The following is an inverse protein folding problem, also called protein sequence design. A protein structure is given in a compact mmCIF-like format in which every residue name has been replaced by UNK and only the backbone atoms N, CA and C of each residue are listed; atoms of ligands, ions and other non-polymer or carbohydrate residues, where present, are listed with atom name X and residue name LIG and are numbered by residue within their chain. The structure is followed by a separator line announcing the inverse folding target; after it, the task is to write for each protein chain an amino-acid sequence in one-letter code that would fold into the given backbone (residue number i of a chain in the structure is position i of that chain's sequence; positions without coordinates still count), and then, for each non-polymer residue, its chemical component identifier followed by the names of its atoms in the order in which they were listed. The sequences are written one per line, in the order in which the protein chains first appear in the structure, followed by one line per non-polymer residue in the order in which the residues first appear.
data_IF_414332503760
#
_entry.id   IF_414332503760
#
_cell.length_a   1.000
_cell.length_b   1.000
_cell.length_c   1.000
_cell.angle_alpha   90.00
_cell.angle_beta   90.00
_cell.angle_gamma   90.00
#
_symmetry.space_group_name_H-M   'P 1'
#
loop_
_entity.id
_entity.type
_entity.pdbx_description
1 polymer ?
#
# COMPACT_ATOMS: atom_id res chain seq x y z
N UNK A 1 -10.61 -2.13 -38.61
CA UNK A 1 -11.48 -1.54 -38.34
C UNK A 1 -10.40 -0.36 -39.34
N UNK A 2 -11.21 0.79 -39.87
CA UNK A 2 -10.19 1.53 -40.10
C UNK A 2 -10.04 2.89 -39.18
N UNK A 3 -8.88 3.84 -39.32
CA UNK A 3 -8.57 5.31 -38.58
C UNK A 3 -9.85 5.92 -38.80
N UNK A 4 -10.06 6.19 -40.08
CA UNK A 4 -11.03 7.19 -40.73
C UNK A 4 -12.61 7.07 -39.58
N UNK A 5 -12.95 5.38 -39.47
CA UNK A 5 -14.02 5.42 -39.17
C UNK A 5 -13.82 5.34 -37.26
N UNK A 6 -13.00 5.30 -36.59
CA UNK A 6 -12.63 5.77 -35.36
C UNK A 6 -13.18 6.96 -34.92
N UNK A 7 -12.42 7.61 -35.79
CA UNK A 7 -12.14 9.46 -35.83
C UNK A 7 -13.81 9.59 -36.09
N UNK A 8 -14.23 9.44 -36.72
CA UNK A 8 -15.78 10.04 -36.94
C UNK A 8 -16.41 9.01 -35.46
N UNK A 9 -16.39 8.18 -35.11
CA UNK A 9 -17.32 7.50 -34.48
C UNK A 9 -16.94 8.20 -33.00
N UNK A 10 -15.34 7.94 -32.51
CA UNK A 10 -14.86 8.70 -30.96
C UNK A 10 -14.40 10.18 -31.16
N UNK A 11 -14.87 11.37 -32.29
CA UNK A 11 -14.04 12.57 -32.79
C UNK A 11 -13.00 12.39 -32.41
N UNK A 12 -11.86 11.43 -32.67
CA UNK A 12 -10.48 11.67 -32.37
C UNK A 12 -9.63 12.52 -33.34
N UNK A 13 -8.96 13.13 -32.71
CA UNK A 13 -7.59 14.44 -33.74
C UNK A 13 -7.07 13.41 -34.21
N UNK A 14 -6.41 14.18 -35.80
CA UNK A 14 -5.89 13.31 -36.66
C UNK A 14 -4.50 12.93 -36.31
N UNK A 15 -4.12 13.81 -35.34
CA UNK A 15 -2.15 13.41 -34.64
C UNK A 15 -2.64 12.14 -34.03
N UNK A 16 -3.50 10.98 -33.40
CA UNK A 16 -3.26 9.77 -32.89
C UNK A 16 -3.89 9.30 -34.36
N UNK A 17 -3.05 8.92 -35.27
CA UNK A 17 -3.21 8.10 -36.13
C UNK A 17 -2.03 7.51 -36.05
N UNK A 18 -0.86 7.85 -35.50
CA UNK A 18 0.44 7.47 -35.05
C UNK A 18 0.42 5.94 -34.08
N UNK A 19 -0.47 6.75 -32.78
CA UNK A 19 -0.70 5.39 -32.13
C UNK A 19 -1.76 4.61 -32.40
N UNK A 20 -2.42 4.97 -33.44
CA UNK A 20 -3.52 3.38 -33.88
C UNK A 20 -2.83 2.84 -34.84
N UNK A 21 -1.78 3.61 -35.74
CA UNK A 21 -0.41 2.21 -36.42
C UNK A 21 0.20 1.39 -35.49
N UNK A 22 0.82 2.02 -34.30
CA UNK A 22 1.23 1.32 -33.21
C UNK A 22 0.53 0.16 -32.27
N UNK A 23 -0.62 0.82 -31.79
CA UNK A 23 -1.38 -0.13 -31.04
C UNK A 23 -1.99 -1.69 -32.72
N UNK A 24 -2.20 -1.38 -34.01
CA UNK A 24 -2.42 -2.46 -34.65
C UNK A 24 -1.53 -3.28 -34.89
N UNK A 25 0.00 -2.60 -34.71
CA UNK A 25 1.20 -3.69 -34.31
C UNK A 25 1.03 -4.44 -33.33
N UNK A 26 0.71 -3.84 -32.67
CA UNK A 26 1.20 -4.78 -31.15
C UNK A 26 -0.01 -5.66 -31.13
N UNK A 27 -1.08 -5.25 -31.16
CA UNK A 27 -2.46 -6.04 -31.33
C UNK A 27 -2.35 -7.21 -32.41
N UNK A 28 -1.23 -7.01 -33.36
CA UNK A 28 -1.37 -7.87 -34.59
C UNK A 28 -0.70 -9.41 -34.31
N UNK A 29 0.79 -8.86 -33.08
CA UNK A 29 1.28 -9.94 -31.99
C UNK A 29 0.84 -10.73 -31.73
N UNK A 30 -0.37 -10.22 -30.85
CA UNK A 30 -1.13 -11.15 -29.96
C UNK A 30 -2.33 -11.77 -30.21
N UNK A 31 -1.91 -13.69 -30.22
CA UNK A 31 -2.85 -14.29 -30.99
C UNK A 31 -4.20 -14.45 -30.53
N UNK A 32 -4.58 -14.35 -29.22
CA UNK A 32 -5.58 -14.61 -28.52
C UNK A 32 -6.42 -13.68 -27.95
N UNK A 33 -6.68 -12.38 -28.89
CA UNK A 33 -7.69 -11.45 -29.37
C UNK A 33 -8.30 -11.93 -30.34
N UNK A 34 -9.58 -12.69 -30.11
CA UNK A 34 -10.30 -13.47 -30.36
C UNK A 34 -11.31 -11.77 -30.58
N UNK A 35 -12.10 -11.88 -31.89
CA UNK A 35 -13.22 -10.69 -32.69
C UNK A 35 -14.20 -10.49 -31.85
N UNK A 36 -13.78 -10.46 -30.83
CA UNK A 36 -15.61 -9.79 -29.83
C UNK A 36 -15.11 -8.74 -28.92
N UNK A 37 -16.57 -7.73 -28.58
CA UNK A 37 -16.41 -6.28 -28.22
C UNK A 37 -16.29 -6.75 -27.05
N UNK A 38 -14.92 -6.32 -26.53
CA UNK A 38 -14.20 -6.08 -25.19
C UNK A 38 -15.25 -5.31 -24.57
N UNK A 39 -15.54 -5.70 -23.26
CA UNK A 39 -16.43 -4.97 -22.11
C UNK A 39 -15.89 -3.57 -22.14
N UNK A 40 -16.64 -2.73 -22.38
CA UNK A 40 -16.35 -1.14 -22.21
C UNK A 40 -15.90 -1.14 -20.75
N UNK A 41 -14.31 -0.63 -20.75
CA UNK A 41 -13.69 -0.47 -19.53
C UNK A 41 -14.03 0.20 -18.30
N UNK A 42 -14.21 -0.09 -17.03
CA UNK A 42 -14.86 0.53 -16.07
C UNK A 42 -14.62 2.21 -16.29
N UNK A 43 -13.21 2.22 -16.84
CA UNK A 43 -12.64 3.70 -16.81
C UNK A 43 -13.64 4.47 -18.31
N UNK A 44 -13.69 4.06 -19.32
CA UNK A 44 -13.98 4.35 -20.21
C UNK A 44 -15.91 4.77 -19.59
N UNK A 45 -16.39 3.83 -18.91
CA UNK A 45 -17.61 3.93 -18.39
C UNK A 45 -17.84 5.30 -17.54
N UNK A 46 -16.78 5.31 -17.00
CA UNK A 46 -16.25 6.92 -15.46
C UNK A 46 -16.58 8.03 -16.89
N UNK A 47 -15.25 7.71 -17.64
CA UNK A 47 -15.19 9.05 -18.63
C UNK A 47 -16.38 9.53 -19.38
N UNK A 48 -17.29 9.00 -19.49
CA UNK A 48 -18.69 8.81 -20.76
C UNK A 48 -19.16 9.53 -20.09
N UNK A 49 -19.57 8.73 -18.68
CA UNK A 49 -20.85 9.54 -17.35
C UNK A 49 -20.50 10.75 -17.19
N UNK A 50 -19.09 11.20 -17.01
CA UNK A 50 -18.53 12.64 -16.43
C UNK A 50 -18.66 13.61 -17.18
N UNK A 51 -18.85 13.34 -19.28
CA UNK A 51 -18.69 14.46 -19.93
C UNK A 51 -19.69 15.28 -20.12
N UNK A 52 -20.67 15.14 -19.21
CA UNK A 52 -21.47 16.88 -18.87
C UNK A 52 -20.69 17.60 -18.03
N UNK A 53 -21.07 18.87 -18.85
CA UNK A 53 -20.69 20.24 -17.84
C UNK A 53 -20.58 20.50 -16.30
N UNK A 54 -22.21 19.97 -15.58
CA UNK A 54 -22.18 20.71 -14.56
C UNK A 54 -21.97 18.74 -13.75
N UNK A 55 -21.99 18.98 -12.19
CA UNK A 55 -21.97 18.39 -11.29
C UNK A 55 -21.02 16.80 -11.34
N UNK A 56 -19.96 16.93 -12.24
CA UNK A 56 -18.64 16.09 -12.09
C UNK A 56 -17.90 15.55 -11.00
N UNK A 57 -18.01 15.88 -10.17
CA UNK A 57 -17.27 15.11 -8.94
C UNK A 57 -18.43 14.41 -8.14
N UNK A 58 -19.96 15.17 -8.07
CA UNK A 58 -20.92 13.91 -7.15
C UNK A 58 -21.29 13.20 -8.15
N UNK A 59 -21.16 13.31 -9.61
CA UNK A 59 -21.41 11.96 -10.41
C UNK A 59 -20.49 10.93 -10.26
N UNK A 60 -19.42 11.86 -10.23
CA UNK A 60 -18.02 10.42 -9.80
C UNK A 60 -18.25 9.89 -8.64
N UNK A 61 -18.75 11.12 -7.42
CA UNK A 61 -18.38 10.17 -6.21
C UNK A 61 -19.63 9.43 -6.00
N UNK A 62 -20.74 9.83 -6.60
CA UNK A 62 -22.27 8.13 -6.20
C UNK A 62 -21.68 7.11 -7.17
N UNK A 63 -21.28 7.23 -8.31
CA UNK A 63 -20.84 5.84 -8.67
C UNK A 63 -19.58 5.44 -8.39
N UNK A 64 -18.94 5.83 -8.13
CA UNK A 64 -17.81 4.82 -7.30
C UNK A 64 -18.40 4.35 -6.02
N UNK A 65 -19.38 4.58 -5.27
CA UNK A 65 -20.30 4.41 -4.49
C UNK A 65 -20.91 3.55 -4.54
N UNK A 66 -21.72 3.32 -6.06
CA UNK A 66 -22.77 2.53 -6.60
C UNK A 66 -22.15 1.11 -7.20
N UNK A 67 -20.82 1.20 -7.27
CA UNK A 67 -19.69 -0.01 -7.72
C UNK A 67 -19.32 -0.83 -6.58
N UNK A 68 -19.43 -2.22 -6.83
CA UNK A 68 -19.01 -3.29 -6.08
C UNK A 68 -17.68 -3.15 -5.64
N UNK A 69 -17.52 -3.22 -4.17
CA UNK A 69 -16.20 -3.16 -3.85
C UNK A 69 -15.26 -3.91 -4.74
N UNK A 70 -13.93 -3.70 -4.95
CA UNK A 70 -13.03 -4.48 -5.58
C UNK A 70 -12.74 -6.29 -4.97
N UNK A 71 -13.06 -7.37 -5.70
CA UNK A 71 -12.35 -8.72 -5.04
C UNK A 71 -11.21 -8.42 -4.49
N UNK A 72 -10.65 -8.47 -3.22
CA UNK A 72 -10.02 -8.76 -2.98
C UNK A 72 -8.95 -9.94 -2.26
N UNK A 73 -9.86 -10.75 -3.15
CA UNK A 73 -9.46 -12.62 -3.02
C UNK A 73 -8.13 -12.92 -3.14
N UNK A 74 -7.56 -12.03 -4.35
CA UNK A 74 -6.44 -12.46 -5.15
C UNK A 74 -4.80 -11.88 -4.02
N UNK A 75 -5.62 -10.38 -3.67
CA UNK A 75 -4.26 -10.18 -2.63
C UNK A 75 -4.18 -11.08 -1.71
N UNK A 76 -5.79 -11.48 -0.67
CA UNK A 76 -5.18 -12.23 0.15
C UNK A 76 -4.43 -13.49 -0.02
N UNK A 77 -4.58 -14.23 -1.15
CA UNK A 77 -4.08 -15.59 -2.04
C UNK A 77 -2.67 -15.27 -2.25
N UNK A 78 -2.49 -14.17 -2.27
CA UNK A 78 -0.61 -13.76 -2.34
C UNK A 78 -0.61 -13.47 -1.29
N UNK A 79 -0.62 -13.08 0.01
CA UNK A 79 -0.11 -13.02 1.27
C UNK A 79 -0.12 -14.08 2.31
N UNK A 80 -1.32 -14.75 1.87
CA UNK A 80 -1.52 -16.40 2.62
C UNK A 80 -0.04 -17.27 1.74
N UNK A 81 0.43 -16.90 0.50
CA UNK A 81 1.33 -17.50 -0.15
C UNK A 81 2.94 -17.08 0.24
N UNK A 82 3.04 -15.53 0.55
CA UNK A 82 4.14 -15.18 1.28
C UNK A 82 4.61 -15.68 2.77
N UNK A 83 3.38 -15.52 3.07
CA UNK A 83 3.13 -16.13 4.77
C UNK A 83 3.19 -17.49 5.04
N UNK A 84 3.44 -18.07 4.47
CA UNK A 84 2.97 -19.52 4.41
C UNK A 84 1.70 -20.42 5.22
N UNK A 85 0.71 -19.62 5.41
CA UNK A 85 -0.42 -20.02 6.21
C UNK A 85 -1.75 -18.77 5.84
N UNK A 86 -2.63 -19.67 6.38
CA UNK A 86 -4.25 -18.84 5.51
C UNK A 86 -4.48 -17.95 6.52
N UNK A 87 -5.24 -16.83 6.32
CA UNK A 87 -5.37 -15.18 7.12
C UNK A 87 -6.96 -15.80 7.11
N UNK A 88 -7.59 -15.87 8.80
CA UNK A 88 -8.83 -15.49 8.84
C UNK A 88 -9.40 -14.26 7.94
N UNK A 89 -10.47 -14.62 7.52
CA UNK A 89 -11.47 -13.95 7.02
C UNK A 89 -11.78 -12.46 8.12
N UNK A 90 -11.82 -12.63 9.33
CA UNK A 90 -12.58 -11.63 9.99
C UNK A 90 -10.59 -10.61 10.73
N UNK A 91 -9.37 -11.33 10.51
CA UNK A 91 -8.43 -11.06 10.09
C UNK A 91 -8.40 -10.34 9.21
N UNK A 92 -8.79 -10.25 8.04
CA UNK A 92 -7.82 -9.77 6.69
C UNK A 92 -9.16 -9.01 7.04
N UNK A 93 -10.73 -9.20 6.85
CA UNK A 93 -11.28 -7.73 7.31
C UNK A 93 -10.94 -6.63 8.70
N UNK A 94 -10.06 -6.95 9.42
CA UNK A 94 -9.45 -5.84 10.19
C UNK A 94 -8.40 -5.44 9.55
N UNK A 95 -7.59 -5.53 8.61
CA UNK A 95 -6.80 -5.39 7.87
C UNK A 95 -7.09 -4.05 7.20
N UNK A 96 -8.35 -4.22 6.57
CA UNK A 96 -9.14 -3.38 5.81
C UNK A 96 -9.78 -2.38 6.35
N UNK A 97 -10.47 -2.45 7.71
CA UNK A 97 -10.71 -1.44 8.64
C UNK A 97 -9.30 -0.45 9.31
N UNK A 98 -8.98 -0.83 8.97
CA UNK A 98 -7.28 -0.48 9.57
C UNK A 98 -6.79 0.68 8.62
N UNK A 99 -6.86 0.34 7.40
CA UNK A 99 -6.55 1.76 6.44
C UNK A 99 -7.09 2.38 6.36
N UNK A 100 -8.93 2.44 7.04
CA UNK A 100 -9.19 3.72 7.20
C UNK A 100 -9.12 4.37 8.63
N UNK A 101 -8.93 3.83 9.65
CA UNK A 101 -8.59 4.23 11.33
C UNK A 101 -6.88 4.45 11.44
N UNK A 102 -6.37 4.66 10.88
CA UNK A 102 -5.03 4.57 11.71
C UNK A 102 -4.40 5.97 10.69
N UNK A 103 -3.75 6.68 11.91
CA UNK A 103 -3.08 8.00 12.06
C UNK A 103 -3.90 9.39 11.08
N UNK A 104 -3.25 10.17 11.45
CA UNK A 104 -3.89 11.76 11.15
C UNK A 104 -3.49 12.41 9.56
N UNK A 105 -2.02 11.43 9.07
CA UNK A 105 -1.30 11.49 7.98
C UNK A 105 -1.62 10.54 6.73
N UNK A 106 -2.54 11.23 5.78
CA UNK A 106 -2.54 10.62 4.29
C UNK A 106 -1.59 9.82 3.75
N UNK A 107 -0.54 10.24 4.16
CA UNK A 107 0.53 9.72 3.26
C UNK A 107 0.93 8.42 3.95
N UNK A 108 0.79 8.35 5.76
CA UNK A 108 1.00 6.83 6.08
C UNK A 108 -0.12 6.37 5.49
N UNK A 109 -1.12 6.48 5.39
CA UNK A 109 -2.43 5.52 5.46
C UNK A 109 -2.52 5.51 3.64
N UNK A 110 -1.86 5.95 2.87
CA UNK A 110 -1.59 5.21 1.32
C UNK A 110 -0.22 4.56 1.31
N UNK A 111 0.47 4.43 2.23
CA UNK A 111 1.86 3.36 2.85
C UNK A 111 0.98 2.30 2.98
N UNK A 112 0.24 2.51 3.98
CA UNK A 112 -0.29 0.79 4.25
C UNK A 112 -1.12 0.00 3.61
N UNK A 113 -2.18 1.39 2.56
CA UNK A 113 -3.18 0.74 1.20
C UNK A 113 -1.38 -0.21 0.27
N UNK A 114 -0.70 0.60 -0.13
CA UNK A 114 0.02 0.06 -1.10
C UNK A 114 0.43 -1.51 -0.38
N UNK A 115 1.13 -1.39 1.04
CA UNK A 115 1.18 -2.60 1.48
C UNK A 115 0.24 -3.99 1.37
N UNK A 116 -0.80 -3.41 1.76
CA UNK A 116 -1.71 -4.60 1.83
C UNK A 116 -2.52 -4.52 0.91
N UNK A 117 -2.36 -4.02 -0.06
CA UNK A 117 -2.40 -4.18 -1.50
C UNK A 117 -1.63 -4.72 -2.59
N UNK A 118 -0.44 -5.25 -1.92
CA UNK A 118 1.14 -5.73 -2.78
C UNK A 118 1.07 -4.83 -3.92
N UNK A 119 1.12 -3.77 -3.32
CA UNK A 119 1.29 -2.55 -5.26
C UNK A 119 2.25 -1.77 -5.27
N UNK A 120 3.63 -1.97 -4.26
CA UNK A 120 4.71 -1.98 -4.07
C UNK A 120 5.64 -3.06 -5.31
N UNK A 121 6.38 -2.56 -5.98
CA UNK A 121 6.91 -3.34 -7.26
C UNK A 121 8.48 -4.25 -6.64
N UNK A 122 8.01 -5.64 -5.95
CA UNK A 122 9.01 -6.16 -5.12
C UNK A 122 9.79 -6.87 -6.55
N UNK A 123 10.72 -7.60 -6.21
CA UNK A 123 11.96 -7.92 -7.04
C UNK A 123 11.47 -9.12 -8.19
N UNK A 124 10.64 -9.87 -7.40
CA UNK A 124 9.74 -10.89 -7.75
C UNK A 124 8.84 -10.71 -8.90
N UNK A 125 8.27 -9.72 -8.34
CA UNK A 125 7.65 -8.91 -9.28
C UNK A 125 8.14 -8.60 -10.85
N UNK A 126 8.86 -7.63 -10.35
CA UNK A 126 9.38 -7.51 -11.20
C UNK A 126 10.71 -8.33 -12.69
N UNK A 127 10.92 -9.27 -12.11
CA UNK A 127 11.70 -10.34 -12.93
C UNK A 127 10.29 -11.33 -13.43
N UNK A 128 9.23 -11.61 -12.26
CA UNK A 128 8.31 -12.62 -13.53
C UNK A 128 7.45 -11.60 -14.24
N UNK A 129 7.61 -10.12 -14.52
CA UNK A 129 7.43 -9.33 -15.54
C UNK A 129 8.07 -9.23 -16.57
N UNK A 130 9.37 -9.37 -16.83
CA UNK A 130 10.45 -9.66 -17.76
C UNK A 130 10.89 -7.94 -17.30
N UNK A 131 10.84 -7.26 -16.45
CA UNK A 131 11.12 -5.62 -16.34
C UNK A 131 12.37 -5.83 -15.65
N UNK A 132 13.07 -6.99 -15.12
CA UNK A 132 14.27 -7.08 -14.70
C UNK A 132 15.00 -8.62 -14.53
N UNK A 133 16.08 -8.51 -15.20
CA UNK A 133 16.77 -10.01 -14.90
C UNK A 133 16.92 -10.70 -13.80
N UNK A 134 16.91 -12.17 -13.93
CA UNK A 134 16.20 -12.41 -12.26
C UNK A 134 17.62 -13.20 -11.63
N UNK A 135 18.87 -12.71 -11.51
CA UNK A 135 19.65 -12.47 -10.98
C UNK A 135 19.43 -11.24 -9.84
N UNK A 136 18.48 -11.51 -9.19
CA UNK A 136 17.91 -10.41 -8.06
C UNK A 136 18.57 -10.19 -6.95
N UNK A 137 19.34 -8.73 -7.13
CA UNK A 137 19.97 -8.29 -5.75
C UNK A 137 18.87 -6.63 -5.17
N UNK A 138 18.28 -6.74 -4.20
CA UNK A 138 17.79 -5.85 -3.42
C UNK A 138 18.33 -6.33 -1.51
N UNK A 139 19.43 -5.15 -1.59
CA UNK A 139 20.00 -5.27 -0.30
C UNK A 139 20.52 -6.62 0.42
N UNK A 140 20.07 -8.05 0.36
CA UNK A 140 21.31 -9.08 1.09
C UNK A 140 21.24 -10.17 -0.03
N UNK A 141 20.99 -9.44 -1.36
CA UNK A 141 21.26 -10.52 -2.59
C UNK A 141 20.89 -11.73 -2.41
N UNK A 142 19.55 -12.03 -1.28
CA UNK A 142 19.28 -13.25 -1.53
C UNK A 142 18.08 -13.53 -2.87
N UNK A 143 18.18 -15.08 -3.03
CA UNK A 143 17.09 -15.15 -4.49
C UNK A 143 15.21 -14.92 -4.26
N UNK A 144 15.02 -15.00 -2.66
CA UNK A 144 13.99 -13.89 -2.35
C UNK A 144 13.27 -13.03 -2.45
N UNK A 145 12.88 -12.59 -3.43
CA UNK A 145 12.80 -10.97 -4.12
C UNK A 145 11.29 -10.55 -3.74
N UNK A 146 10.46 -11.29 -2.76
CA UNK A 146 8.92 -11.27 -2.66
C UNK A 146 8.75 -9.91 -1.83
N UNK A 147 7.08 -9.72 -1.46
CA UNK A 147 7.20 -8.50 -0.72
C UNK A 147 7.33 -8.54 0.49
N UNK A 148 6.81 -9.64 1.12
CA UNK A 148 7.14 -10.11 2.64
C UNK A 148 8.78 -9.65 3.33
N UNK A 149 9.58 -10.67 2.10
CA UNK A 149 10.66 -10.42 2.33
C UNK A 149 11.67 -9.17 2.17
N UNK A 150 11.21 -8.95 1.08
CA UNK A 150 11.66 -7.05 1.37
C UNK A 150 11.32 -6.37 2.32
N UNK A 151 10.17 -6.26 2.92
CA UNK A 151 9.30 -5.66 4.38
C UNK A 151 9.84 -6.10 5.33
N UNK A 152 9.92 -7.29 5.42
CA UNK A 152 10.35 -8.05 6.94
C UNK A 152 11.71 -9.11 7.16
N UNK A 153 11.63 -10.05 5.98
CA UNK A 153 12.31 -11.31 5.93
C UNK A 153 13.91 -11.08 5.85
N UNK A 154 14.16 -9.90 5.25
CA UNK A 154 15.41 -9.64 4.95
C UNK A 154 16.90 -9.02 5.95
N UNK A 155 17.64 -10.17 5.84
CA UNK A 155 18.73 -10.17 7.13
C UNK A 155 19.42 -8.18 7.51
N UNK A 156 19.14 -7.62 6.51
CA UNK A 156 19.36 -6.58 6.10
C UNK A 156 18.10 -5.51 6.96
N UNK A 157 16.79 -5.93 6.66
CA UNK A 157 15.88 -5.25 7.44
C UNK A 157 15.38 -5.41 8.94
N UNK A 158 15.84 -6.85 9.12
CA UNK A 158 15.50 -7.50 10.51
C UNK A 158 15.74 -6.94 11.77
N UNK A 159 17.26 -5.82 11.56
CA UNK A 159 17.54 -5.09 12.85
C UNK A 159 17.02 -4.29 13.09
N UNK A 160 16.13 -3.50 12.44
CA UNK A 160 15.48 -2.38 12.46
C UNK A 160 14.21 -2.98 12.92
N UNK A 161 13.58 -4.21 12.82
CA UNK A 161 12.14 -4.51 13.20
C UNK A 161 12.68 -5.37 14.65
N UNK A 162 13.48 -5.92 15.02
CA UNK A 162 14.15 -5.99 16.28
C UNK A 162 14.31 -5.14 17.35
N UNK A 163 15.17 -3.77 16.75
CA UNK A 163 14.78 -2.98 17.71
C UNK A 163 13.50 -2.22 17.78
N UNK A 164 12.70 -1.90 16.76
CA UNK A 164 11.15 -1.49 16.53
C UNK A 164 10.12 -2.29 17.82
N UNK A 165 9.91 -3.16 17.71
CA UNK A 165 9.87 -4.36 18.60
C UNK A 165 9.71 -4.49 19.56
N UNK A 166 11.59 -4.60 20.12
CA UNK A 166 11.68 -4.18 21.56
C UNK A 166 11.47 -2.95 22.66
N UNK A 167 11.28 -1.99 21.46
CA UNK A 167 11.05 -0.67 22.19
C UNK A 167 9.38 -0.68 22.26
N UNK A 168 8.86 -1.11 21.31
CA UNK A 168 7.41 -1.61 21.33
C UNK A 168 7.21 -2.47 22.87
N UNK A 169 7.68 -3.38 22.87
CA UNK A 169 7.47 -4.54 23.92
C UNK A 169 8.09 -3.38 25.80
N UNK A 170 9.26 -2.80 25.79
CA UNK A 170 9.90 -2.05 26.69
C UNK A 170 8.72 -0.59 27.12
N UNK A 171 8.43 0.04 26.45
CA UNK A 171 7.26 1.20 26.06
C UNK A 171 5.69 0.67 26.41
N UNK A 172 5.47 0.19 26.44
CA UNK A 172 4.00 -0.33 25.96
C UNK A 172 3.61 -1.57 26.51
N UNK A 173 4.52 -2.76 26.74
CA UNK A 173 4.30 -3.87 27.68
C UNK A 173 3.69 -4.68 26.56
N UNK A 174 3.37 -4.92 25.29
CA UNK A 174 3.03 -5.89 24.06
C UNK A 174 4.10 -6.24 23.26
N UNK A 175 3.95 -8.05 23.24
CA UNK A 175 4.86 -8.35 22.41
C UNK A 175 4.48 -8.66 20.99
N UNK A 176 5.11 -8.10 20.23
CA UNK A 176 4.93 -8.47 18.45
C UNK A 176 5.91 -9.38 17.87
N UNK A 177 5.59 -10.63 17.71
CA UNK A 177 6.55 -11.87 17.77
C UNK A 177 6.05 -12.22 16.12
N UNK A 178 5.11 -11.80 15.47
CA UNK A 178 4.82 -12.69 13.86
C UNK A 178 4.89 -11.25 13.20
N UNK A 179 5.39 -11.78 12.37
CA UNK A 179 5.32 -10.28 10.46
C UNK A 179 4.42 -10.18 10.17
N UNK A 180 3.36 -11.26 10.37
CA UNK A 180 1.89 -10.53 10.27
C UNK A 180 1.37 -9.54 10.55
N UNK A 181 1.74 -9.49 12.44
CA UNK A 181 0.98 -8.28 13.17
C UNK A 181 2.36 -7.37 12.73
N UNK A 182 3.14 -7.08 12.37
CA UNK A 182 3.96 -6.03 12.65
C UNK A 182 4.11 -5.54 11.27
N UNK A 183 3.68 -6.00 9.67
CA UNK A 183 3.35 -5.69 8.35
C UNK A 183 1.79 -5.20 8.31
N UNK A 184 0.69 -6.30 8.76
CA UNK A 184 -0.73 -6.21 7.89
C UNK A 184 -1.19 -5.76 9.25
N UNK A 185 -0.69 -5.60 10.48
CA UNK A 185 -1.45 -5.13 11.79
C UNK A 185 -2.86 -5.61 12.63
N UNK A 186 -2.80 -7.22 12.16
CA UNK A 186 -3.47 -7.86 12.27
C UNK A 186 -4.11 -8.05 13.90
N UNK A 187 -2.95 -7.81 14.76
CA UNK A 187 -3.62 -9.13 15.98
C UNK A 187 -3.87 -7.30 16.78
N UNK A 188 -3.70 -6.42 16.42
CA UNK A 188 -3.73 -5.12 17.19
C UNK A 188 -4.84 -5.02 17.96
N UNK A 189 -6.21 -5.38 16.98
CA UNK A 189 -7.40 -5.16 18.21
C UNK A 189 -7.76 -5.84 18.88
N UNK A 190 -6.82 -7.34 18.42
CA UNK A 190 -7.31 -8.69 19.74
C UNK A 190 -6.28 -7.86 21.30
N UNK A 191 -5.35 -6.95 20.84
CA UNK A 191 -4.36 -6.96 21.90
C UNK A 191 -5.06 -6.40 22.76
N UNK A 192 -4.90 -6.86 24.34
CA UNK A 192 -5.25 -6.27 25.85
C UNK A 192 -4.54 -4.54 26.12
N UNK A 193 -4.35 -3.87 25.00
CA UNK A 193 -3.68 -2.93 25.53
C UNK A 193 -5.07 -1.19 24.72
N UNK A 194 -4.97 -0.48 25.52
CA UNK A 194 -5.22 0.55 25.72
C UNK A 194 -5.64 1.63 24.31
N UNK A 195 -7.08 1.58 23.90
CA UNK A 195 -6.82 2.10 22.66
C UNK A 195 -6.04 2.95 22.31
N UNK A 196 -5.59 4.13 23.47
CA UNK A 196 -4.59 4.89 22.74
C UNK A 196 -3.11 4.07 22.81
N UNK A 197 -2.57 3.42 23.46
CA UNK A 197 -1.53 2.42 23.35
C UNK A 197 -1.86 1.71 21.87
N UNK A 198 -2.65 1.69 21.42
CA UNK A 198 -2.87 0.86 20.01
C UNK A 198 -2.88 1.68 19.01
N UNK A 199 -3.29 2.96 19.10
CA UNK A 199 -2.65 3.96 18.31
C UNK A 199 -1.56 4.67 18.03
N UNK A 200 -0.47 4.30 19.26
CA UNK A 200 0.93 4.70 19.16
C UNK A 200 1.87 3.43 18.63
N UNK A 201 1.05 2.45 18.69
CA UNK A 201 2.12 0.43 18.49
C UNK A 201 1.81 0.68 16.77
N UNK A 202 0.34 1.16 16.43
CA UNK A 202 0.72 2.07 14.77
C UNK A 202 1.08 2.83 13.87
N UNK A 203 1.04 3.63 15.16
CA UNK A 203 2.12 4.16 14.38
C UNK A 203 3.59 4.28 14.39
N UNK A 204 4.06 3.09 15.52
CA UNK A 204 5.47 3.20 15.33
C UNK A 204 5.74 1.46 14.55
N UNK A 205 4.81 0.97 13.72
CA UNK A 205 4.98 0.00 13.15
C UNK A 205 4.85 0.84 11.50
N UNK A 206 3.84 1.63 11.30
CA UNK A 206 3.79 2.38 10.17
C UNK A 206 4.62 3.75 9.81
N UNK A 207 5.60 3.84 10.94
CA UNK A 207 6.59 4.95 10.97
C UNK A 207 7.75 3.82 10.55
N UNK A 208 7.78 2.50 10.95
CA UNK A 208 8.88 1.37 10.69
C UNK A 208 9.02 0.65 8.84
N UNK A 209 7.33 0.65 8.48
CA UNK A 209 7.28 0.26 7.12
C UNK A 209 7.78 1.25 6.25
N UNK A 210 7.28 2.53 7.27
CA UNK A 210 7.81 4.06 5.99
C UNK A 210 9.57 4.03 5.78
N UNK A 211 10.41 3.85 6.80
CA UNK A 211 11.57 3.86 6.84
C UNK A 211 11.97 2.54 5.89
N UNK A 212 11.42 1.42 5.92
CA UNK A 212 12.05 0.29 5.35
C UNK A 212 11.76 0.32 3.53
N UNK A 213 10.39 1.29 3.08
CA UNK A 213 9.91 1.51 1.81
C UNK A 213 10.89 2.80 1.53
N UNK A 214 11.51 3.63 2.05
CA UNK A 214 12.41 4.49 1.74
C UNK A 214 13.93 4.35 1.00
N UNK A 215 13.85 3.07 1.88
CA UNK A 215 14.95 2.29 1.23
C UNK A 215 14.42 1.00 0.24
N UNK A 216 13.56 0.70 0.19
CA UNK A 216 13.40 -0.07 -0.81
C UNK A 216 13.86 -0.44 -1.96
N UNK A 217 14.38 0.61 -2.65
CA UNK A 217 15.51 -0.13 -3.70
C UNK A 217 16.84 0.80 -3.92
N UNK A 218 16.95 0.65 -2.38
CA UNK A 218 18.52 1.15 -1.69
C UNK A 218 19.25 -0.29 -1.21
N UNK A 219 20.53 0.17 -1.81
CA UNK A 219 21.42 -0.97 -0.92
C UNK A 219 21.55 -1.14 0.47
N UNK A 220 21.85 0.39 0.63
CA UNK A 220 21.57 0.92 2.55
C UNK A 220 20.31 -0.02 3.21
N UNK A 221 20.49 -0.32 4.15
CA UNK A 221 19.80 -0.96 5.26
C UNK A 221 19.11 0.36 5.94
N UNK A 222 17.83 0.34 6.12
CA UNK A 222 16.96 1.37 6.90
C UNK A 222 17.61 0.69 8.24
N UNK A 223 18.00 2.47 9.57
CA UNK A 223 18.18 2.35 10.83
C UNK A 223 17.26 2.65 11.76
N UNK A 224 17.24 2.08 13.08
CA UNK A 224 16.90 2.72 13.98
C UNK A 224 16.59 3.87 14.05
N UNK A 225 17.71 4.66 14.00
CA UNK A 225 18.23 5.94 14.46
C UNK A 225 17.01 6.83 13.22
N UNK A 226 17.15 6.46 12.13
CA UNK A 226 16.30 7.13 11.07
C UNK A 226 14.62 6.89 11.69
N UNK A 227 14.55 5.28 11.81
CA UNK A 227 12.68 5.50 12.59
C UNK A 227 12.95 6.33 13.75
N UNK A 228 13.85 6.29 15.07
CA UNK A 228 13.68 6.93 16.18
C UNK A 228 13.21 8.92 15.66
N UNK A 229 14.17 8.86 14.69
CA UNK A 229 14.15 10.33 14.30
C UNK A 229 12.48 10.85 13.45
N UNK A 230 11.95 9.79 12.81
CA UNK A 230 10.80 9.60 12.17
C UNK A 230 9.66 9.95 13.62
N UNK A 231 10.04 9.01 14.38
CA UNK A 231 9.10 9.36 15.37
C UNK A 231 9.12 10.39 16.34
N UNK A 232 9.73 10.98 16.37
CA UNK A 232 10.23 12.13 16.91
C UNK A 232 9.65 13.06 16.11
N UNK A 233 9.70 13.63 14.81
CA UNK A 233 8.99 13.99 14.21
C UNK A 233 7.87 14.77 13.80
N UNK A 234 7.17 13.09 13.88
CA UNK A 234 5.69 12.78 13.93
C UNK A 234 5.34 13.03 15.38
N UNK A 235 5.92 12.96 17.00
CA UNK A 235 5.50 13.37 18.10
C UNK A 235 5.51 15.00 17.69
N UNK A 236 6.26 15.89 17.29
CA UNK A 236 6.40 17.06 17.39
C UNK A 236 5.18 17.73 16.30
N UNK A 237 4.85 17.21 15.13
CA UNK A 237 3.49 17.57 14.68
C UNK A 237 2.55 17.43 15.52
N UNK A 238 2.36 15.76 15.86
CA UNK A 238 1.28 15.92 17.04
C UNK A 238 0.65 16.76 17.87
N UNK A 239 2.29 16.92 18.33
CA UNK A 239 1.87 18.24 19.76
C UNK A 239 1.25 19.37 19.54
N UNK A 240 1.86 20.03 18.62
CA UNK A 240 1.29 21.21 18.00
C UNK A 240 -0.35 20.88 17.47
N UNK A 241 -0.66 19.61 16.66
CA UNK A 241 -1.87 19.76 16.74
C UNK A 241 -2.91 19.51 17.66
N UNK A 242 -2.22 18.65 18.75
CA UNK A 242 -3.07 18.72 20.33
C UNK A 242 -2.66 19.89 21.11
N UNK A 243 -1.99 20.70 20.71
CA UNK A 243 -1.77 22.47 21.18
C UNK A 243 -3.07 23.04 20.98
N UNK A 244 -2.77 23.15 19.60
CA UNK A 244 -3.91 24.15 18.74
C UNK A 244 -5.55 23.68 19.27
N UNK A 245 -5.74 22.26 19.55
CA UNK A 245 -7.66 21.83 19.87
C UNK A 245 -7.18 21.79 21.44
N UNK A 246 -6.38 22.09 22.15
CA UNK A 246 -6.64 22.46 23.36
C UNK A 246 -6.45 21.15 24.09
N UNK A 247 -5.54 20.03 23.73
CA UNK A 247 -5.92 18.55 24.59
C UNK A 247 -4.39 17.86 24.79
N UNK A 248 -3.19 19.44 25.10
CA UNK A 248 -1.85 18.96 25.69
C UNK A 248 -1.99 17.80 26.80
N UNK A 249 -2.35 17.53 27.38
CA UNK A 249 -2.39 16.63 28.86
C UNK A 249 -2.58 14.84 27.79
N UNK A 250 -3.55 15.15 27.13
CA UNK A 250 -3.62 13.73 26.05
C UNK A 250 -2.66 13.24 25.41
N UNK A 251 -1.70 14.21 24.80
CA UNK A 251 -0.27 14.19 23.94
C UNK A 251 0.77 13.50 25.09
N UNK A 252 1.03 14.12 26.44
CA UNK A 252 1.81 13.64 27.34
C UNK A 252 1.29 12.10 27.73
N UNK A 253 0.02 12.21 28.17
CA UNK A 253 -0.26 10.56 28.44
C UNK A 253 -0.20 9.70 27.05
N UNK A 254 -0.17 9.62 26.11
CA UNK A 254 -0.28 8.98 24.65
C UNK A 254 1.90 9.05 24.72
N UNK A 255 2.38 9.94 24.52
CA UNK A 255 3.39 9.92 24.36
C UNK A 255 4.71 9.57 25.32
N UNK A 256 4.45 9.92 26.82
CA UNK A 256 5.40 10.00 27.49
C UNK A 256 6.03 8.19 27.40
N UNK A 257 5.35 7.25 27.68
CA UNK A 257 5.85 6.03 27.47
C UNK A 257 6.68 6.22 26.17
N UNK A 258 6.82 6.33 25.44
CA UNK A 258 7.58 6.67 23.72
C UNK A 258 9.13 7.47 23.89
N UNK A 259 8.78 8.56 24.68
CA UNK A 259 10.20 10.09 24.19
C UNK A 259 10.56 9.83 25.77
#
# INVERSE_FOLDING_TARGET
ISFASLQETFQLPSMEFFRYLQLCSCLREVPALSPGLLPTSSIVDIRHRIQSKNKKMSRLYSLLLSRVSPDCSSTKSQWERELGHSLSEEGWEEVFASLTQTGTDLYIRLIQFKIVKCLYWSLARLAASGLKDSGLRWKCGMERGDTLHMLWGCEKVRPLWSSVIQHIRDAMGYSLDNPINCILSIDLSRAQVSKVARGLIQLALLSAKRVTLRHWRRAEPPSTREWLLLMADTAAHERVIMRTRNKLAQFQSVWSAFL
#
